data_IF_522039943479
#
_entry.id   IF_522039943479
#
_cell.length_a   1.000
_cell.length_b   1.000
_cell.length_c   1.000
_cell.angle_alpha   90.00
_cell.angle_beta   90.00
_cell.angle_gamma   90.00
#
_symmetry.space_group_name_H-M   'P 1'
#
loop_
_entity.id
_entity.type
_entity.pdbx_description
1 polymer ?
#
# COMPACT_ATOMS: atom_id res chain seq x y z
N UNK A 1 -2.60 8.49 24.87
CA UNK A 1 -0.85 7.78 24.31
C UNK A 1 -0.33 7.66 23.49
N UNK A 2 -1.60 6.77 22.57
CA UNK A 2 -0.79 6.40 21.09
C UNK A 2 -0.36 7.50 20.24
N UNK A 3 -0.78 8.50 20.52
CA UNK A 3 -0.89 10.01 19.51
C UNK A 3 1.04 10.09 19.19
N UNK A 4 1.64 9.88 20.17
CA UNK A 4 2.98 10.38 20.29
C UNK A 4 3.93 9.48 19.34
N UNK A 5 4.17 8.54 18.64
CA UNK A 5 4.40 7.81 17.39
C UNK A 5 3.67 8.08 16.12
N UNK A 6 2.95 8.97 16.03
CA UNK A 6 2.07 9.61 14.85
C UNK A 6 2.35 10.69 14.28
N UNK A 7 3.85 10.60 13.15
CA UNK A 7 3.81 11.50 12.38
C UNK A 7 2.81 11.33 11.41
N UNK A 8 2.08 12.45 11.31
CA UNK A 8 0.55 12.83 10.80
C UNK A 8 1.83 13.31 9.27
N UNK A 9 2.62 13.97 8.78
CA UNK A 9 3.47 14.11 7.64
C UNK A 9 3.54 13.60 6.88
N UNK A 10 3.65 11.81 6.70
CA UNK A 10 3.94 11.03 5.97
C UNK A 10 2.46 10.47 5.49
N UNK A 11 1.52 10.72 6.03
CA UNK A 11 0.27 10.61 5.85
C UNK A 11 -0.69 11.65 4.89
N UNK A 12 -0.08 12.59 5.82
CA UNK A 12 -0.49 13.90 4.41
C UNK A 12 -0.11 13.89 3.37
N UNK A 13 0.83 13.72 3.50
CA UNK A 13 1.56 13.40 2.25
C UNK A 13 1.10 12.46 1.13
N UNK A 14 0.86 11.46 2.20
CA UNK A 14 0.35 10.42 0.71
C UNK A 14 -0.89 10.82 0.21
N UNK A 15 -1.43 11.30 1.09
CA UNK A 15 -3.12 11.65 0.84
C UNK A 15 -2.78 12.50 0.06
N UNK A 16 -2.00 13.77 0.11
CA UNK A 16 -1.72 14.63 -0.84
C UNK A 16 -1.32 14.18 -2.67
N UNK A 17 -0.44 13.68 -2.69
CA UNK A 17 -0.31 12.57 -4.06
C UNK A 17 -1.31 11.71 -4.41
N UNK A 18 -2.22 11.02 -3.43
CA UNK A 18 -3.41 10.35 -4.23
C UNK A 18 -4.37 11.63 -4.61
N UNK A 19 -4.67 12.93 -4.00
CA UNK A 19 -5.34 13.56 -4.32
C UNK A 19 -5.37 14.35 -6.09
N UNK A 20 -4.17 14.29 -5.57
CA UNK A 20 -3.17 15.97 -7.23
C UNK A 20 -3.33 14.53 -7.92
N UNK A 21 -2.91 13.42 -7.90
CA UNK A 21 -2.41 12.10 -8.83
C UNK A 21 -3.99 11.58 -9.16
N UNK A 22 -5.22 11.78 -8.82
CA UNK A 22 -6.17 11.28 -8.89
C UNK A 22 -5.86 9.65 -8.73
N UNK A 23 -5.65 9.30 -7.76
CA UNK A 23 -5.43 7.43 -7.87
C UNK A 23 -6.77 6.93 -7.56
N UNK A 24 -7.13 5.94 -8.39
CA UNK A 24 -8.16 5.39 -7.84
C UNK A 24 -7.71 3.85 -7.22
N UNK A 25 -6.84 3.59 -6.73
CA UNK A 25 -6.22 2.77 -5.51
C UNK A 25 -4.96 3.10 -5.42
N UNK A 26 -4.48 2.20 -4.05
CA UNK A 26 -3.41 2.32 -3.46
C UNK A 26 -2.88 0.95 -3.32
N UNK A 27 -1.74 1.03 -3.40
CA UNK A 27 -0.99 -0.27 -2.99
C UNK A 27 0.57 -0.16 -2.01
N UNK A 28 0.43 -0.48 -1.30
CA UNK A 28 1.52 -0.40 -0.25
C UNK A 28 2.49 -1.57 0.16
N UNK A 29 3.98 -1.31 -0.13
CA UNK A 29 4.75 -2.25 0.31
C UNK A 29 5.50 -2.67 1.49
N UNK A 30 5.06 -3.53 2.26
CA UNK A 30 5.70 -3.86 3.86
C UNK A 30 6.88 -4.43 3.39
N UNK A 31 7.95 -3.63 2.94
CA UNK A 31 9.19 -3.73 3.11
C UNK A 31 10.04 -4.82 4.57
N UNK A 32 9.98 -5.18 4.38
CA UNK A 32 10.97 -6.51 5.57
C UNK A 32 12.59 -5.79 5.38
N UNK A 33 13.38 -5.07 4.35
CA UNK A 33 14.48 -5.03 4.22
C UNK A 33 14.66 -3.50 4.72
N UNK A 34 13.75 -2.66 5.31
CA UNK A 34 13.93 -1.29 5.34
C UNK A 34 12.48 -0.49 6.12
N UNK A 35 12.96 -0.82 7.67
CA UNK A 35 12.50 -0.75 8.62
C UNK A 35 11.80 0.83 8.62
N UNK A 36 12.82 1.50 8.65
CA UNK A 36 12.36 2.90 8.40
C UNK A 36 11.63 3.56 7.82
N UNK A 37 10.89 2.98 6.10
CA UNK A 37 9.89 2.88 5.65
C UNK A 37 8.53 2.47 5.99
N UNK A 38 9.28 1.42 6.79
CA UNK A 38 7.84 0.23 6.95
C UNK A 38 7.08 0.94 8.20
N UNK A 39 7.83 1.51 9.08
CA UNK A 39 7.33 1.85 10.71
C UNK A 39 6.48 3.25 10.07
N UNK A 40 5.65 2.36 10.77
CA UNK A 40 3.58 3.91 10.63
C UNK A 40 2.86 3.20 9.32
N UNK A 41 3.70 2.52 8.84
CA UNK A 41 3.12 2.39 7.42
C UNK A 41 1.63 0.90 7.59
N UNK A 42 1.52 0.84 9.16
CA UNK A 42 0.12 0.78 9.05
C UNK A 42 -0.92 1.61 9.21
N UNK A 43 -0.21 2.55 9.93
CA UNK A 43 -0.88 4.04 10.10
C UNK A 43 -1.30 4.95 9.26
N UNK A 44 -0.47 4.61 8.66
CA UNK A 44 -0.85 5.04 6.95
C UNK A 44 -1.58 4.35 5.92
N UNK A 45 -1.85 3.57 6.06
CA UNK A 45 -2.53 2.69 5.22
C UNK A 45 -4.28 3.25 6.23
N UNK A 46 -4.25 3.24 7.23
CA UNK A 46 -5.53 3.51 7.91
C UNK A 46 -6.24 5.05 7.74
N UNK A 47 -4.98 5.70 7.56
CA UNK A 47 -5.38 7.45 6.90
C UNK A 47 -5.74 7.32 5.49
N UNK A 48 -5.59 6.41 4.76
CA UNK A 48 -5.59 6.68 3.04
C UNK A 48 -6.94 5.93 2.66
N UNK A 49 -7.65 4.90 3.87
CA UNK A 49 -8.62 4.05 4.10
C UNK A 49 -9.72 5.45 4.87
N UNK A 50 -9.23 6.10 5.71
CA UNK A 50 -10.73 7.06 5.97
C UNK A 50 -11.17 8.33 5.16
N UNK A 51 -9.26 8.55 4.30
CA UNK A 51 -9.89 9.13 2.98
C UNK A 51 -11.11 8.62 1.74
N UNK A 52 -11.21 7.68 1.79
CA UNK A 52 -11.91 6.82 1.20
C UNK A 52 -11.14 6.10 0.26
N UNK A 53 -9.78 5.80 -0.15
CA UNK A 53 -9.30 4.98 -1.00
C UNK A 53 -9.07 3.61 -0.81
N UNK A 54 -9.51 2.89 -2.07
CA UNK A 54 -9.34 1.52 -1.70
C UNK A 54 -7.62 1.14 -1.69
N UNK A 55 -7.26 0.13 -0.65
CA UNK A 55 -5.99 0.22 -0.20
C UNK A 55 -5.19 -1.29 -0.04
N UNK A 56 -4.99 -1.65 -0.79
CA UNK A 56 -4.31 -3.46 -0.35
C UNK A 56 -2.53 -3.12 -0.30
N UNK A 57 -2.23 -4.27 0.46
CA UNK A 57 -0.68 -4.67 1.36
C UNK A 57 -0.11 -5.46 0.42
N UNK A 58 0.93 -5.58 0.39
CA UNK A 58 2.03 -6.83 -0.39
C UNK A 58 3.38 -6.99 0.93
N UNK A 59 3.99 -7.69 1.18
CA UNK A 59 4.86 -8.03 1.89
C UNK A 59 6.38 -8.51 0.74
N UNK A 60 7.20 -7.95 1.03
CA UNK A 60 8.67 -8.49 0.14
C UNK A 60 10.08 -7.85 0.72
N UNK A 61 11.25 -7.95 0.21
CA UNK A 61 12.20 -7.37 0.34
C UNK A 61 12.92 -6.59 -1.09
N UNK A 62 13.12 -5.29 -1.02
CA UNK A 62 14.16 -4.92 -1.78
C UNK A 62 15.50 -5.91 -2.74
N UNK A 63 16.35 -6.30 -1.36
CA UNK A 63 17.24 -7.09 -1.23
C UNK A 63 17.88 -8.36 -1.39
N UNK A 64 16.51 -9.28 -0.85
CA UNK A 64 16.21 -10.39 -0.94
C UNK A 64 15.01 -10.74 -1.72
N UNK A 65 15.16 -11.73 -2.53
CA UNK A 65 13.79 -12.27 -3.65
C UNK A 65 13.00 -13.22 -2.91
N UNK A 66 13.67 -14.02 -1.60
CA UNK A 66 13.16 -15.10 -0.79
C UNK A 66 11.93 -14.41 -0.22
N UNK A 67 12.02 -12.87 0.11
CA UNK A 67 11.60 -12.85 1.11
C UNK A 67 9.71 -12.34 0.52
N UNK A 68 9.75 -12.47 -1.28
CA UNK A 68 8.77 -12.06 -1.65
C UNK A 68 7.93 -13.75 -2.48
N UNK A 69 6.91 -13.64 -2.11
CA UNK A 69 5.87 -15.00 -2.72
C UNK A 69 5.21 -14.22 -4.44
N UNK A 70 5.69 -13.90 -5.05
CA UNK A 70 5.06 -14.11 -6.09
C UNK A 70 3.79 -14.14 -6.82
N UNK A 71 3.39 -15.60 -6.89
CA UNK A 71 2.28 -15.94 -7.16
C UNK A 71 1.20 -15.63 -6.19
N UNK A 72 1.24 -15.67 -4.56
CA UNK A 72 0.30 -14.99 -3.93
C UNK A 72 0.26 -13.73 -4.52
N UNK A 73 1.19 -12.93 -4.05
CA UNK A 73 0.86 -11.49 -4.12
C UNK A 73 0.23 -10.78 -5.91
N UNK A 74 0.71 -12.05 -6.54
CA UNK A 74 -0.03 -11.54 -8.67
C UNK A 74 -1.55 -11.78 -7.75
N UNK A 75 -1.64 -13.13 -7.37
CA UNK A 75 -3.56 -13.09 -7.12
C UNK A 75 -3.94 -12.10 -6.27
N UNK A 76 -3.48 -11.86 -5.17
CA UNK A 76 -4.16 -10.25 -4.51
C UNK A 76 -4.54 -9.32 -5.26
N UNK A 77 -2.99 -9.13 -6.15
CA UNK A 77 -2.99 -7.61 -7.18
C UNK A 77 -4.28 -7.83 -8.19
N UNK A 78 -4.47 -9.20 -8.56
CA UNK A 78 -5.37 -9.18 -9.76
C UNK A 78 -7.18 -9.18 -9.10
N UNK A 79 -7.03 -9.99 -7.72
CA UNK A 79 -8.39 -10.09 -7.18
C UNK A 79 -8.44 -8.10 -7.01
N UNK A 80 -7.74 -7.43 -6.18
CA UNK A 80 -7.69 -5.59 -5.96
C UNK A 80 -8.18 -5.11 -7.44
N UNK A 81 -7.35 -4.92 -8.15
CA UNK A 81 -7.40 -4.58 -10.09
C UNK A 81 -9.02 -5.20 -9.94
N UNK A 82 -10.04 -5.88 -9.76
CA UNK A 82 -11.01 -6.66 -9.84
C UNK A 82 -12.26 -5.40 -9.27
N UNK A 83 -11.80 -5.28 -7.88
CA UNK A 83 -12.66 -4.64 -6.94
C UNK A 83 -12.45 -2.97 -7.33
N UNK A 84 -11.85 -2.38 -7.97
CA UNK A 84 -11.46 -1.41 -8.89
C UNK A 84 -12.19 -1.16 -10.11
N UNK A 85 -13.27 -2.88 -10.39
CA UNK A 85 -13.32 -2.51 -11.73
C UNK A 85 -13.06 -2.64 -13.34
N UNK A 86 -11.62 -3.09 -12.70
CA UNK A 86 -10.38 -3.31 -13.69
C UNK A 86 -10.80 -4.96 -14.25
N UNK A 87 -10.72 -5.27 -15.53
CA UNK A 87 -10.40 -6.60 -16.20
C UNK A 87 -9.44 -6.83 -16.45
N UNK A 88 -8.53 -8.19 -16.51
CA UNK A 88 -7.83 -8.68 -17.07
C UNK A 88 -8.20 -8.77 -18.64
N UNK A 89 -6.89 -8.56 -19.07
CA UNK A 89 -6.87 -7.96 -20.28
C UNK A 89 -6.00 -9.59 -21.01
N UNK A 90 -6.83 -10.49 -21.89
CA UNK A 90 -6.35 -11.72 -22.46
C UNK A 90 -5.49 -11.26 -23.53
N UNK A 91 -4.31 -11.74 -23.90
CA UNK A 91 -3.31 -11.82 -25.10
C UNK A 91 -4.13 -12.38 -26.30
#
# INVERSE_FOLDING_TARGET
>A
MAALLFSPLKSDMMTRIAKEWKLNGIMLHYNRGCEGLSIGIAENRLALIDEGYPVMTFEGNMGDEREFDEAQTGSRIDSFMETLGLEQIED
#
